data_IF_003114711282
#
_entry.id   IF_003114711282
#
_cell.length_a   1.000
_cell.length_b   1.000
_cell.length_c   1.000
_cell.angle_alpha   90.00
_cell.angle_beta   90.00
_cell.angle_gamma   90.00
#
_symmetry.space_group_name_H-M   'P 1'
#
loop_
_entity.id
_entity.type
_entity.pdbx_description
1 polymer ?
#
# COMPACT_ATOMS: atom_id res chain seq x y z
N UNK A 1 -5.16 29.05 1.33
CA UNK A 1 -4.64 28.27 0.00
C UNK A 1 -4.63 28.35 -1.08
N UNK A 2 -3.43 28.34 -2.13
CA UNK A 2 -2.93 29.37 -3.13
C UNK A 2 -4.08 28.97 -3.42
N UNK A 3 -4.73 29.87 -4.62
CA UNK A 3 -5.86 29.27 -5.47
C UNK A 3 -4.71 29.04 -7.56
N UNK A 4 -3.90 28.03 -7.26
CA UNK A 4 -3.66 27.69 -8.25
C UNK A 4 -4.07 26.40 -9.13
N UNK A 5 -4.41 26.63 -9.82
CA UNK A 5 -4.92 25.54 -10.79
C UNK A 5 -4.32 23.72 -11.25
N UNK A 6 -4.78 23.03 -10.23
CA UNK A 6 -3.76 21.73 -10.59
C UNK A 6 -4.06 21.46 -11.52
N UNK A 7 -2.95 20.48 -12.52
CA UNK A 7 -2.38 20.28 -13.70
C UNK A 7 -3.41 18.68 -13.69
N UNK A 8 -3.55 17.95 -14.68
CA UNK A 8 -4.55 17.12 -14.71
C UNK A 8 -3.37 15.93 -14.94
N UNK A 9 -2.27 16.12 -14.70
CA UNK A 9 -1.12 14.97 -14.35
C UNK A 9 -1.20 14.48 -12.83
N UNK A 10 -1.38 15.55 -12.03
CA UNK A 10 -1.52 15.55 -10.66
C UNK A 10 -2.57 14.32 -10.41
N UNK A 11 -2.02 13.39 -9.73
CA UNK A 11 -2.90 11.99 -9.21
C UNK A 11 -3.49 12.16 -7.95
N UNK A 12 -2.50 12.95 -7.08
CA UNK A 12 -2.82 13.12 -5.37
C UNK A 12 -4.41 14.12 -5.63
N UNK A 13 -5.06 13.37 -4.38
CA UNK A 13 -5.92 14.02 -3.43
C UNK A 13 -5.96 15.36 -3.22
N UNK A 14 -7.16 16.29 -3.37
CA UNK A 14 -6.73 17.52 -2.77
C UNK A 14 -7.48 17.49 -1.36
N UNK A 15 -6.19 17.87 -0.30
CA UNK A 15 -6.76 17.91 1.08
C UNK A 15 -7.07 19.20 1.68
N UNK A 16 -7.59 20.06 0.95
CA UNK A 16 -7.43 21.71 1.35
C UNK A 16 -8.57 21.74 2.12
N UNK A 17 -9.91 21.41 1.75
CA UNK A 17 -11.10 21.60 2.29
C UNK A 17 -10.77 20.63 3.70
N UNK A 18 -10.20 19.78 3.66
CA UNK A 18 -9.75 18.50 5.50
C UNK A 18 -9.23 19.68 5.96
N UNK A 19 -8.13 20.34 5.78
CA UNK A 19 -7.69 21.41 6.25
C UNK A 19 -8.62 22.22 6.85
N UNK A 20 -9.09 22.72 6.39
CA UNK A 20 -10.41 23.63 6.28
C UNK A 20 -11.16 23.35 7.55
N UNK A 21 -11.45 21.89 8.00
CA UNK A 21 -12.35 21.39 8.40
C UNK A 21 -13.52 20.71 7.79
N UNK A 22 -13.46 20.92 6.58
CA UNK A 22 -13.93 20.03 5.76
C UNK A 22 -14.20 18.35 5.36
N UNK A 23 -14.79 17.54 4.47
CA UNK A 23 -14.75 16.49 4.32
C UNK A 23 -13.22 15.40 3.71
N UNK A 24 -12.93 14.60 4.36
CA UNK A 24 -11.80 14.17 3.75
C UNK A 24 -11.89 13.32 2.96
N UNK A 25 -11.00 13.67 1.61
CA UNK A 25 -11.44 12.89 0.25
C UNK A 25 -10.89 11.73 0.15
N UNK A 26 -10.07 11.18 1.27
CA UNK A 26 -9.46 9.59 1.01
C UNK A 26 -10.62 8.82 1.93
N UNK A 27 -11.80 8.55 1.94
CA UNK A 27 -12.59 7.85 2.50
C UNK A 27 -12.00 6.78 3.57
N UNK A 28 -10.79 7.37 4.43
CA UNK A 28 -10.42 7.21 5.78
C UNK A 28 -8.88 6.21 5.78
N UNK A 29 -8.81 5.53 4.31
CA UNK A 29 -7.59 4.46 3.89
C UNK A 29 -7.01 4.95 2.86
N UNK A 30 -5.28 4.84 3.43
CA UNK A 30 -4.47 4.86 2.47
C UNK A 30 -3.90 3.52 2.05
N UNK A 31 -3.76 3.88 0.53
CA UNK A 31 -2.81 2.67 0.49
C UNK A 31 -1.24 2.70 0.58
N UNK A 32 -0.88 1.44 1.22
CA UNK A 32 0.56 1.18 1.32
C UNK A 32 1.46 -0.27 0.12
N UNK A 33 2.19 -0.28 -0.09
CA UNK A 33 2.73 -0.92 -1.05
C UNK A 33 3.89 -1.02 -1.32
N UNK A 34 4.49 -2.46 -1.75
CA UNK A 34 6.07 -3.18 -2.12
C UNK A 34 5.54 -3.57 -3.47
N UNK A 35 5.64 -2.86 -4.55
CA UNK A 35 5.73 -3.45 -5.89
C UNK A 35 6.59 -4.52 -6.26
N UNK A 36 7.82 -3.92 -5.98
CA UNK A 36 9.28 -5.44 -6.01
C UNK A 36 9.82 -5.16 -5.14
N UNK A 37 10.55 -6.06 -4.20
CA UNK A 37 11.36 -5.97 -3.07
C UNK A 37 12.93 -5.69 -3.47
N UNK A 38 13.40 -4.98 -2.75
CA UNK A 38 15.14 -4.34 -3.22
C UNK A 38 15.45 -4.19 -2.40
N UNK A 39 16.95 -3.94 -2.33
CA UNK A 39 17.86 -3.52 -1.13
C UNK A 39 17.87 -4.09 -0.05
N UNK A 40 17.85 -3.64 1.11
CA UNK A 40 17.89 -4.65 2.23
C UNK A 40 16.63 -5.49 2.22
N UNK A 41 15.52 -5.13 1.54
CA UNK A 41 14.35 -5.30 1.86
C UNK A 41 14.05 -6.45 0.35
N UNK A 42 15.18 -7.05 -0.13
CA UNK A 42 15.18 -8.22 -1.21
C UNK A 42 15.06 -9.45 -1.04
N UNK A 43 14.25 -10.07 -1.72
CA UNK A 43 13.61 -11.46 -1.59
C UNK A 43 14.66 -12.66 -0.86
N UNK A 44 15.30 -12.64 -0.85
CA UNK A 44 17.03 -12.92 -0.46
C UNK A 44 16.98 -12.82 1.28
N UNK A 45 16.98 -11.71 1.57
CA UNK A 45 16.49 -11.43 3.07
C UNK A 45 15.18 -11.58 3.35
N UNK A 46 13.95 -12.57 2.72
CA UNK A 46 12.71 -12.56 2.81
C UNK A 46 11.83 -11.36 2.74
N UNK A 47 12.14 -10.77 1.73
CA UNK A 47 11.40 -9.26 1.37
C UNK A 47 10.36 -10.50 0.41
N UNK A 48 9.66 -9.17 0.13
CA UNK A 48 8.15 -9.46 -0.43
C UNK A 48 7.11 -8.92 -1.37
N UNK A 49 6.41 -9.01 -2.32
CA UNK A 49 5.27 -8.24 -2.71
C UNK A 49 4.28 -8.22 -1.67
N UNK A 50 4.25 -6.41 -1.83
CA UNK A 50 2.82 -6.82 -0.77
C UNK A 50 1.87 -5.37 -1.19
N UNK A 51 0.27 -5.67 -0.89
CA UNK A 51 -0.63 -4.00 -0.96
C UNK A 51 -0.99 -4.49 0.03
N UNK A 52 -1.56 -3.26 0.54
CA UNK A 52 -2.17 -3.05 2.13
C UNK A 52 -2.70 -1.58 2.15
N UNK A 53 -3.90 -1.62 3.07
CA UNK A 53 -4.29 -0.17 3.33
C UNK A 53 -3.74 -0.25 5.23
N UNK A 54 -3.47 1.65 5.34
CA UNK A 54 -3.94 1.94 6.58
C UNK A 54 -5.01 3.20 6.94
N UNK A 55 -5.66 2.21 7.50
CA UNK A 55 -6.61 3.40 8.25
C UNK A 55 -5.75 4.24 9.47
N UNK A 56 -7.13 4.56 10.21
CA UNK A 56 -6.58 5.09 11.33
C UNK A 56 -6.48 4.11 12.91
N UNK A 57 -7.04 3.37 12.54
CA UNK A 57 -7.38 2.30 13.57
C UNK A 57 -6.84 0.81 13.41
N UNK A 58 -6.53 0.91 11.61
CA UNK A 58 -5.94 -0.40 11.84
C UNK A 58 -5.12 -0.87 10.22
N UNK A 59 -3.90 -1.19 10.40
CA UNK A 59 -3.11 -1.48 9.39
C UNK A 59 -3.29 -3.05 8.56
N UNK A 60 -4.15 -3.63 7.15
CA UNK A 60 -4.22 -4.66 6.63
C UNK A 60 -3.16 -4.62 5.42
N UNK A 61 -2.46 -6.28 5.35
CA UNK A 61 -1.55 -6.22 4.46
C UNK A 61 -1.79 -7.67 3.62
N UNK A 62 -2.32 -7.74 2.65
CA UNK A 62 -1.37 -9.18 1.34
C UNK A 62 -0.38 -9.08 0.92
N UNK A 63 -0.01 -10.51 0.95
CA UNK A 63 1.26 -10.63 -0.14
C UNK A 63 0.56 -11.10 -1.36
N UNK A 64 1.42 -11.87 -2.51
CA UNK A 64 1.09 -12.26 -3.52
C UNK A 64 0.48 -14.00 -3.14
N UNK A 65 0.35 -14.71 -1.57
CA UNK A 65 -0.51 -15.71 -1.06
C UNK A 65 -1.45 -15.36 -0.77
N UNK A 66 -1.90 -14.15 -0.37
CA UNK A 66 -3.10 -13.89 0.19
C UNK A 66 -2.99 -12.68 1.65
N UNK A 67 -3.56 -12.99 2.64
CA UNK A 67 -3.43 -12.23 4.20
C UNK A 67 -2.30 -12.40 4.43
N UNK A 68 -1.71 -11.52 4.97
CA UNK A 68 -0.29 -11.59 5.52
C UNK A 68 -0.54 -10.89 7.10
N UNK A 69 -0.60 -9.56 7.26
CA UNK A 69 -0.54 -8.81 8.47
C UNK A 69 -1.60 -8.16 8.93
N UNK A 70 -2.24 -7.81 9.96
CA UNK A 70 -3.08 -7.43 10.58
C UNK A 70 -3.14 -6.97 11.90
N UNK A 71 -2.98 -5.70 11.79
CA UNK A 71 -2.80 -4.85 13.82
C UNK A 71 -3.25 -3.98 13.57
N UNK A 72 -4.03 -3.65 14.89
CA UNK A 72 -4.39 -2.71 15.58
C UNK A 72 -3.64 -1.50 15.69
N UNK A 73 -3.80 -0.18 15.48
CA UNK A 73 -2.74 0.89 15.14
C UNK A 73 -2.81 1.88 16.75
N UNK A 74 -4.28 1.37 17.28
CA UNK A 74 -4.42 2.22 18.51
C UNK A 74 -4.05 1.32 19.67
N UNK A 75 -4.44 0.13 19.77
CA UNK A 75 -4.15 -0.58 20.68
C UNK A 75 -2.31 -1.63 20.86
N UNK A 76 -2.07 -1.58 19.53
CA UNK A 76 -0.40 -1.80 19.13
C UNK A 76 0.17 -1.00 18.32
N UNK A 77 0.31 0.15 18.32
CA UNK A 77 1.17 1.54 17.82
C UNK A 77 2.32 0.78 17.40
N UNK A 78 3.26 -0.16 17.52
CA UNK A 78 4.52 -0.88 17.60
C UNK A 78 4.36 -1.47 16.46
N UNK A 79 3.18 -2.58 16.69
CA UNK A 79 2.68 -3.19 15.18
C UNK A 79 3.65 -4.57 15.68
N UNK A 80 3.64 -5.40 16.90
CA UNK A 80 3.78 -6.16 17.47
C UNK A 80 2.80 -7.91 17.53
N UNK A 81 1.73 -7.31 17.44
CA UNK A 81 0.79 -8.13 17.43
C UNK A 81 -0.13 -8.41 16.22
N UNK A 82 0.04 -9.46 15.77
CA UNK A 82 -0.74 -9.69 14.46
C UNK A 82 -1.74 -10.59 14.34
N UNK A 83 -2.71 -9.99 14.20
CA UNK A 83 -4.42 -9.70 15.02
C UNK A 83 -4.77 -10.98 13.26
N UNK A 84 -4.31 -11.37 12.27
CA UNK A 84 -4.74 -12.63 11.05
C UNK A 84 -5.55 -12.93 11.50
N UNK A 85 -5.03 -14.27 12.83
CA UNK A 85 -5.09 -15.63 13.18
C UNK A 85 -5.72 -15.58 14.77
N UNK A 86 -6.15 -14.54 14.78
CA UNK A 86 -6.93 -14.42 16.15
C UNK A 86 -8.15 -14.99 15.94
N UNK A 87 -8.56 -15.66 16.39
CA UNK A 87 -10.18 -15.67 16.94
C UNK A 87 -11.14 -14.52 17.11
N UNK A 88 -11.96 -14.58 15.91
CA UNK A 88 -12.97 -13.26 16.41
C UNK A 88 -12.52 -12.21 15.12
N UNK A 89 -11.52 -12.29 14.71
CA UNK A 89 -11.13 -10.66 13.74
C UNK A 89 -11.64 -11.39 12.19
N UNK A 90 -11.91 -12.20 11.76
CA UNK A 90 -12.63 -12.82 10.40
C UNK A 90 -13.28 -11.61 9.85
N UNK A 91 -14.08 -11.31 10.17
CA UNK A 91 -15.22 -10.10 9.86
C UNK A 91 -14.55 -8.92 9.93
N UNK A 92 -13.59 -8.37 10.74
CA UNK A 92 -12.70 -7.37 10.60
C UNK A 92 -11.63 -7.29 9.50
N UNK A 93 -11.05 -8.77 9.36
CA UNK A 93 -9.84 -8.99 8.14
C UNK A 93 -10.89 -8.72 6.68
N UNK A 94 -12.23 -9.45 6.71
CA UNK A 94 -12.88 -9.27 6.00
C UNK A 94 -12.84 -8.00 5.48
N UNK A 95 -13.49 -7.19 6.17
CA UNK A 95 -13.74 -5.76 6.10
C UNK A 95 -12.96 -4.79 5.25
N UNK A 96 -11.88 -4.78 5.67
CA UNK A 96 -10.28 -4.60 5.48
C UNK A 96 -9.90 -4.78 3.76
N UNK A 97 -9.99 -6.15 3.60
CA UNK A 97 -9.72 -6.56 2.82
C UNK A 97 -10.73 -6.19 1.14
N UNK A 98 -12.20 -5.92 1.82
CA UNK A 98 -13.04 -5.14 0.93
C UNK A 98 -12.73 -4.10 0.14
N UNK A 99 -11.61 -2.84 1.86
CA UNK A 99 -11.58 -2.05 1.14
C UNK A 99 -10.32 -1.62 0.32
N UNK A 100 -9.40 -2.54 1.18
CA UNK A 100 -8.04 -2.98 -0.49
C UNK A 100 -8.43 -3.01 -1.22
N UNK A 101 -9.42 -3.98 -2.03
CA UNK A 101 -10.03 -4.48 -2.93
C UNK A 101 -10.51 -3.18 -3.65
N UNK A 102 -11.01 -2.78 -3.40
CA UNK A 102 -11.61 -1.11 -3.88
C UNK A 102 -10.40 -0.31 -4.40
N UNK A 103 -9.99 -0.33 -3.53
CA UNK A 103 -8.44 0.88 -3.26
C UNK A 103 -7.70 0.60 -4.55
N UNK A 104 -7.49 -0.88 -5.16
CA UNK A 104 -6.26 -1.56 -5.86
C UNK A 104 -7.41 -0.89 -7.09
N UNK A 105 -8.81 -1.92 -7.13
CA UNK A 105 -9.54 -1.74 -8.44
C UNK A 105 -9.76 0.47 -9.10
N UNK A 106 -9.46 1.03 -8.12
CA UNK A 106 -9.65 2.28 -8.45
C UNK A 106 -8.18 2.67 -9.09
N UNK A 107 -6.91 2.24 -8.60
CA UNK A 107 -5.24 2.30 -9.07
C UNK A 107 -5.49 1.50 -10.56
N UNK A 108 -6.32 0.89 -10.46
CA UNK A 108 -6.04 -0.56 -11.54
C UNK A 108 -4.57 -1.05 -11.31
N UNK A 109 -4.58 -1.47 -9.89
CA UNK A 109 -3.39 -2.14 -9.77
C UNK A 109 -3.77 -3.26 -9.65
N UNK A 110 -2.95 -4.34 -10.50
CA UNK A 110 -3.49 -5.63 -10.70
C UNK A 110 -2.64 -6.68 -9.00
N UNK A 111 -2.39 -6.03 -8.88
CA UNK A 111 -1.20 -6.76 -7.70
C UNK A 111 -0.17 -8.23 -8.33
N UNK A 112 0.51 -8.22 -9.15
CA UNK A 112 1.30 -8.90 -9.94
C UNK A 112 2.63 -9.14 -8.89
N UNK A 113 3.20 -10.16 -9.63
CA UNK A 113 4.76 -10.52 -9.45
C UNK A 113 5.32 -9.38 -9.54
N UNK A 114 6.56 -8.94 -8.72
CA UNK A 114 7.13 -7.07 -9.42
C UNK A 114 8.25 -7.58 -10.61
N UNK A 115 8.36 -8.71 -10.94
CA UNK A 115 8.75 -8.61 -12.65
C UNK A 115 8.17 -8.45 -13.39
N UNK A 116 7.15 -8.95 -13.67
CA UNK A 116 5.97 -8.34 -14.32
C UNK A 116 5.91 -6.93 -14.73
N UNK A 117 6.05 -6.29 -13.93
CA UNK A 117 6.16 -4.50 -13.71
C UNK A 117 7.47 -4.63 -13.97
N UNK A 118 8.17 -4.69 -13.63
CA UNK A 118 9.81 -4.35 -14.31
C UNK A 118 10.15 -4.82 -16.03
N UNK A 119 9.07 -5.83 -16.46
CA UNK A 119 9.58 -6.23 -17.77
C UNK A 119 8.27 -5.26 -18.23
N UNK A 120 7.18 -4.79 -17.74
CA UNK A 120 6.08 -4.40 -18.72
C UNK A 120 6.46 -2.79 -18.56
N UNK A 121 7.02 -1.98 -18.00
CA UNK A 121 7.97 -0.72 -17.54
C UNK A 121 9.57 -0.84 -18.74
N UNK A 122 10.06 -2.15 -19.18
CA UNK A 122 12.01 -2.23 -19.75
C UNK A 122 12.16 -1.29 -18.11
N UNK A 123 12.41 -1.44 -17.08
CA UNK A 123 13.29 -1.22 -16.12
C UNK A 123 14.75 -1.89 -16.52
N UNK A 124 15.76 -1.14 -16.80
CA UNK A 124 17.22 -1.53 -16.41
C UNK A 124 17.33 -2.00 -15.35
N UNK A 125 17.54 -3.21 -14.98
CA UNK A 125 18.45 -4.08 -13.56
C UNK A 125 19.75 -4.08 -13.60
N UNK A 126 20.41 -4.07 -12.85
CA UNK A 126 21.70 -4.33 -12.55
C UNK A 126 21.68 -5.77 -12.25
N UNK A 127 23.08 -6.55 -12.15
CA UNK A 127 23.19 -7.59 -11.15
C UNK A 127 22.45 -8.18 -10.19
N UNK A 128 22.58 -7.50 -9.57
CA UNK A 128 22.01 -7.01 -7.57
C UNK A 128 19.83 -6.89 -8.34
N UNK A 129 19.56 -6.89 -9.36
CA UNK A 129 17.75 -6.43 -9.16
C UNK A 129 17.91 -4.44 -9.01
N UNK A 130 18.45 -3.97 -9.13
CA UNK A 130 18.68 -2.86 -8.57
C UNK A 130 18.51 -2.10 -10.01
N UNK A 131 18.13 -0.97 -10.19
CA UNK A 131 17.84 -0.05 -11.35
C UNK A 131 19.33 1.21 -11.19
N UNK A 132 20.07 0.94 -11.95
CA UNK A 132 21.25 1.94 -11.72
C UNK A 132 20.89 2.96 -12.12
N UNK A 133 22.04 3.78 -11.45
CA UNK A 133 21.78 5.06 -10.75
C UNK A 133 23.01 5.78 -12.23
N UNK A 134 21.91 6.55 -13.05
CA UNK A 134 22.32 7.09 -14.10
C UNK A 134 22.90 8.53 -13.83
N UNK A 135 24.21 8.72 -14.00
CA UNK A 135 24.80 10.11 -13.96
C UNK A 135 24.49 11.04 -15.35
#
# INVERSE_FOLDING_TARGET
LSSVVIPKTVEGLDFGELIEGGKNPNDGAAIISCPAPFGQWARRWGGREFRGIRTVSHTYVEDLRGPWLMFDNEQDPYQLNNLLNVPGNEKLAGDLKQILKRKLKATNDEFLPGQVYVKKWAYPLDKTGTVPYSN
#
